data_IF_443853987165
#
_entry.id   IF_443853987165
#
_cell.length_a   1.000
_cell.length_b   1.000
_cell.length_c   1.000
_cell.angle_alpha   90.00
_cell.angle_beta   90.00
_cell.angle_gamma   90.00
#
_symmetry.space_group_name_H-M   'P 1'
#
loop_
_entity.id
_entity.type
_entity.pdbx_description
1 polymer ?
#
# COMPACT_ATOMS: atom_id res chain seq x y z
N UNK A 1 -60.36 36.71 -7.26
CA UNK A 1 -60.16 36.77 -5.83
C UNK A 1 -59.47 36.04 -4.86
N UNK A 2 -58.19 35.56 -4.87
CA UNK A 2 -58.39 34.42 -4.11
C UNK A 2 -57.06 35.28 -3.60
N UNK A 3 -56.75 35.64 -2.51
CA UNK A 3 -55.78 35.94 -1.32
C UNK A 3 -54.51 34.55 -1.37
N UNK A 4 -53.05 34.81 -2.06
CA UNK A 4 -52.13 34.38 -1.71
C UNK A 4 -51.59 34.84 0.01
N UNK A 5 -51.77 33.79 1.08
CA UNK A 5 -50.98 34.55 2.20
C UNK A 5 -49.69 33.19 2.23
N UNK A 6 -48.58 34.41 2.10
CA UNK A 6 -47.13 34.42 2.31
C UNK A 6 -47.08 34.06 4.23
N UNK A 7 -46.07 32.89 4.00
CA UNK A 7 -46.08 32.37 5.08
C UNK A 7 -45.12 33.68 5.66
N UNK A 8 -45.46 33.49 6.96
CA UNK A 8 -44.42 34.98 7.65
C UNK A 8 -43.30 34.57 7.79
N UNK A 9 -42.23 35.02 7.49
CA UNK A 9 -40.69 35.48 7.43
C UNK A 9 -40.42 35.23 9.09
N UNK A 10 -40.09 34.08 9.77
CA UNK A 10 -39.44 33.96 10.82
C UNK A 10 -38.51 34.61 11.01
N UNK A 11 -38.96 35.86 11.94
CA UNK A 11 -38.12 36.56 12.85
C UNK A 11 -36.68 35.98 12.69
N UNK A 12 -35.34 36.20 12.28
CA UNK A 12 -34.35 35.55 12.66
C UNK A 12 -34.16 35.45 14.33
N UNK A 13 -34.53 34.79 14.94
CA UNK A 13 -34.36 34.82 16.39
C UNK A 13 -32.40 34.80 16.86
N UNK A 14 -31.89 36.13 17.21
CA UNK A 14 -30.73 35.65 17.78
C UNK A 14 -29.74 34.39 17.80
N UNK A 15 -29.01 34.11 17.08
CA UNK A 15 -28.51 32.76 17.13
C UNK A 15 -27.73 33.12 19.11
N UNK A 16 -27.67 32.33 19.61
CA UNK A 16 -26.63 32.60 21.26
C UNK A 16 -25.24 32.71 20.50
N UNK A 17 -24.47 33.21 21.14
CA UNK A 17 -23.24 33.72 20.72
C UNK A 17 -22.52 32.33 20.52
N UNK A 18 -22.22 32.01 19.31
CA UNK A 18 -21.48 30.95 19.40
C UNK A 18 -20.41 30.61 20.62
N UNK A 19 -19.87 29.21 20.73
CA UNK A 19 -18.88 29.38 21.78
C UNK A 19 -17.50 29.46 21.04
N UNK A 20 -16.94 30.62 21.36
CA UNK A 20 -14.92 30.73 20.56
C UNK A 20 -14.39 29.20 20.70
N UNK A 21 -14.46 28.57 21.29
CA UNK A 21 -13.64 26.93 20.79
C UNK A 21 -14.28 26.19 20.03
N UNK A 22 -15.69 26.63 19.74
CA UNK A 22 -15.91 26.10 18.07
C UNK A 22 -15.63 26.23 17.21
N UNK A 23 -15.56 28.10 16.87
CA UNK A 23 -14.92 28.71 15.61
C UNK A 23 -13.60 28.00 15.16
N UNK A 24 -12.81 27.83 16.68
CA UNK A 24 -11.06 27.60 16.60
C UNK A 24 -11.12 25.81 16.07
N UNK A 25 -11.91 25.17 16.56
CA UNK A 25 -12.02 23.74 16.13
C UNK A 25 -12.54 23.54 15.11
N UNK A 26 -13.70 24.28 14.61
CA UNK A 26 -14.21 24.00 12.93
C UNK A 26 -13.17 24.25 12.32
N UNK A 27 -12.43 25.54 12.40
CA UNK A 27 -11.54 26.26 11.38
C UNK A 27 -10.19 24.70 10.94
N UNK A 28 -9.71 24.50 12.34
CA UNK A 28 -9.10 23.36 12.18
C UNK A 28 -9.46 22.11 11.63
N UNK A 29 -10.87 21.51 11.58
CA UNK A 29 -10.95 20.54 11.39
C UNK A 29 -12.12 20.77 9.81
N UNK A 30 -11.78 21.83 9.16
CA UNK A 30 -12.67 21.89 8.11
C UNK A 30 -12.06 21.36 7.24
N UNK A 31 -12.59 20.99 5.36
CA UNK A 31 -12.37 21.00 4.55
C UNK A 31 -12.13 22.20 3.75
N UNK A 32 -10.54 23.07 3.77
CA UNK A 32 -9.75 23.68 3.27
C UNK A 32 -10.31 23.77 1.87
N UNK A 33 -10.56 24.88 0.48
CA UNK A 33 -10.49 24.99 -0.36
C UNK A 33 -8.87 24.63 -0.83
N UNK A 34 -8.28 23.42 -1.64
CA UNK A 34 -6.82 23.98 -2.06
C UNK A 34 -6.53 25.11 -2.94
N UNK A 35 -7.43 25.64 -3.36
CA UNK A 35 -6.81 27.18 -3.88
C UNK A 35 -6.92 28.49 -3.12
N UNK A 36 -7.70 29.08 -2.17
CA UNK A 36 -7.61 29.82 -1.29
C UNK A 36 -8.04 29.59 0.28
N UNK A 37 -7.52 28.45 0.39
CA UNK A 37 -8.00 27.87 2.27
C UNK A 37 -9.19 27.88 2.38
N UNK A 38 -10.32 28.49 1.83
CA UNK A 38 -11.90 28.95 2.17
C UNK A 38 -12.05 27.56 2.56
N UNK A 39 -12.83 27.52 4.23
CA UNK A 39 -13.86 26.84 5.17
C UNK A 39 -14.67 26.10 3.83
N UNK A 40 -15.25 25.16 3.38
CA UNK A 40 -15.83 24.78 2.01
C UNK A 40 -16.80 23.39 3.45
N UNK A 41 -17.17 23.77 4.52
CA UNK A 41 -17.98 23.41 5.27
C UNK A 41 -19.27 23.63 5.05
N UNK A 42 -20.69 23.45 4.53
CA UNK A 42 -21.79 23.43 4.11
C UNK A 42 -21.72 24.11 2.81
N UNK A 43 -21.07 24.36 2.16
CA UNK A 43 -21.31 24.52 0.56
C UNK A 43 -21.22 23.27 -0.36
N UNK A 44 -22.41 23.54 -0.44
CA UNK A 44 -23.71 22.88 -1.72
C UNK A 44 -23.33 22.66 -3.18
N UNK A 45 -22.41 24.16 -3.32
CA UNK A 45 -22.16 24.30 -5.35
C UNK A 45 -20.73 23.19 -5.42
N UNK A 46 -20.65 23.18 -6.18
CA UNK A 46 -19.39 22.84 -6.77
C UNK A 46 -18.26 23.53 -7.21
N UNK A 47 -18.38 24.95 -6.58
CA UNK A 47 -17.95 25.49 -6.98
C UNK A 47 -17.15 26.34 -5.46
N UNK A 48 -15.95 26.93 -5.26
CA UNK A 48 -15.67 28.09 -3.98
C UNK A 48 -16.18 29.04 -3.99
N UNK A 49 -17.14 29.25 -3.07
CA UNK A 49 -17.31 30.69 -3.22
C UNK A 49 -16.73 31.73 -3.26
N UNK A 50 -15.54 31.81 -2.78
CA UNK A 50 -14.34 32.80 -2.66
C UNK A 50 -13.61 33.09 -4.05
N UNK A 51 -13.19 31.61 -4.79
CA UNK A 51 -12.13 31.81 -5.92
C UNK A 51 -12.46 30.85 -6.84
N UNK A 52 -14.27 30.84 -7.09
CA UNK A 52 -14.84 29.75 -7.79
C UNK A 52 -14.06 28.65 -8.52
N UNK A 53 -13.08 27.99 -7.84
CA UNK A 53 -12.49 26.80 -8.23
C UNK A 53 -13.36 25.80 -8.09
N UNK A 54 -13.69 24.73 -8.71
CA UNK A 54 -13.69 23.47 -9.03
C UNK A 54 -13.52 22.74 -7.60
N UNK A 55 -14.41 22.00 -6.56
CA UNK A 55 -14.60 21.68 -5.45
C UNK A 55 -14.49 20.26 -6.35
N UNK A 56 -13.77 19.26 -6.02
CA UNK A 56 -13.45 18.08 -6.46
C UNK A 56 -14.17 16.35 -5.84
N UNK A 57 -15.78 16.98 -5.79
CA UNK A 57 -16.31 15.78 -5.19
C UNK A 57 -15.82 14.79 -5.75
N UNK A 58 -15.67 14.02 -4.26
CA UNK A 58 -15.61 12.21 -4.55
C UNK A 58 -17.19 11.33 -5.53
N UNK A 59 -16.46 11.01 -6.53
CA UNK A 59 -17.67 10.24 -7.42
C UNK A 59 -18.56 9.22 -6.49
N UNK A 60 -20.20 9.36 -6.99
CA UNK A 60 -20.77 8.66 -6.43
C UNK A 60 -20.09 7.13 -5.91
N UNK A 61 -19.82 6.11 -6.88
CA UNK A 61 -19.30 5.04 -6.51
C UNK A 61 -18.06 5.28 -5.20
N UNK A 62 -17.38 6.60 -5.16
CA UNK A 62 -16.13 6.90 -3.96
C UNK A 62 -17.50 6.87 -3.21
N UNK A 63 -17.85 7.79 -2.70
CA UNK A 63 -19.18 7.92 -1.61
C UNK A 63 -19.55 7.00 -1.43
N UNK A 64 -20.27 5.89 -2.04
CA UNK A 64 -20.76 4.72 -1.88
C UNK A 64 -19.77 3.46 -1.28
N UNK A 65 -18.44 3.84 -1.33
CA UNK A 65 -17.44 2.36 -0.88
C UNK A 65 -17.18 2.87 0.25
N UNK A 66 -17.12 4.98 0.77
CA UNK A 66 -16.83 5.43 1.75
C UNK A 66 -18.32 4.86 3.04
N UNK A 67 -19.15 4.64 1.98
CA UNK A 67 -20.71 4.48 3.22
C UNK A 67 -20.67 2.93 3.34
N UNK A 68 -19.88 2.16 2.26
CA UNK A 68 -19.93 0.55 2.75
C UNK A 68 -19.13 0.41 4.29
N UNK A 69 -19.73 -0.20 4.72
CA UNK A 69 -19.10 -0.91 5.99
C UNK A 69 -18.35 -1.77 5.84
N UNK A 70 -17.91 -2.37 4.74
CA UNK A 70 -16.95 -3.37 4.40
C UNK A 70 -16.33 -2.91 2.96
N UNK A 71 -14.73 -2.81 3.96
CA UNK A 71 -13.70 -2.09 3.40
C UNK A 71 -12.96 -3.31 3.20
N UNK A 72 -12.14 -3.74 2.38
CA UNK A 72 -11.62 -4.93 2.33
C UNK A 72 -10.09 -4.51 2.92
N UNK A 73 -9.79 -5.19 3.86
CA UNK A 73 -8.14 -5.01 4.29
C UNK A 73 -7.44 -4.89 2.99
N UNK A 74 -6.96 -3.96 2.97
CA UNK A 74 -5.55 -3.90 2.16
C UNK A 74 -4.56 -5.46 1.86
N UNK A 75 -4.10 -5.41 3.37
CA UNK A 75 -3.38 -7.01 3.52
C UNK A 75 -3.94 -8.16 3.80
N UNK A 76 -4.89 -8.49 4.51
CA UNK A 76 -5.65 -9.78 4.54
C UNK A 76 -6.83 -9.82 3.44
N UNK A 77 -7.27 -9.26 2.54
CA UNK A 77 -7.79 -9.04 2.01
C UNK A 77 -9.51 -9.74 2.40
N UNK A 78 -9.96 -9.56 3.81
CA UNK A 78 -11.29 -9.98 4.18
C UNK A 78 -11.88 -8.48 4.49
N UNK A 79 -13.16 -8.27 4.58
CA UNK A 79 -13.79 -7.26 4.79
C UNK A 79 -13.49 -7.07 6.00
N UNK A 80 -13.71 -5.78 6.65
CA UNK A 80 -13.53 -5.48 7.87
C UNK A 80 -14.52 -5.00 8.28
N UNK A 81 -16.42 -5.36 8.91
CA UNK A 81 -17.09 -4.88 9.29
C UNK A 81 -17.21 -3.95 10.46
N UNK A 82 -16.07 -4.26 11.06
CA UNK A 82 -15.78 -3.13 12.46
C UNK A 82 -15.43 -1.61 12.01
N UNK A 83 -16.05 -0.69 13.06
CA UNK A 83 -15.32 0.50 13.18
C UNK A 83 -14.70 1.05 13.95
N UNK A 84 -13.60 -0.30 14.10
CA UNK A 84 -11.96 -0.07 15.21
C UNK A 84 -11.26 0.21 13.75
N UNK A 85 -10.26 1.27 15.03
CA UNK A 85 -8.92 1.87 14.05
C UNK A 85 -7.86 1.35 13.90
N UNK A 86 -7.95 -0.47 14.33
CA UNK A 86 -7.21 -1.70 13.66
C UNK A 86 -7.87 -2.32 12.80
N UNK A 87 -7.42 -3.26 11.79
CA UNK A 87 -7.97 -4.41 11.34
C UNK A 87 -7.69 -5.29 12.61
N UNK A 88 -8.15 -6.51 13.00
CA UNK A 88 -8.14 -7.25 13.50
C UNK A 88 -6.83 -8.20 13.03
N UNK A 89 -7.41 -8.67 11.87
CA UNK A 89 -6.71 -9.56 10.70
C UNK A 89 -4.81 -9.30 11.16
N UNK A 90 -4.67 -8.30 11.17
CA UNK A 90 -3.58 -7.40 10.39
C UNK A 90 -2.58 -6.73 11.74
N UNK A 91 -3.54 -5.71 12.34
CA UNK A 91 -2.99 -5.15 13.23
C UNK A 91 -2.49 -3.35 12.78
N UNK A 92 -3.03 -3.55 11.09
CA UNK A 92 -2.68 -2.26 10.50
C UNK A 92 -4.13 -1.05 11.17
N UNK A 93 -2.64 0.57 11.36
CA UNK A 93 -4.20 1.48 11.30
C UNK A 93 -5.25 1.60 10.30
N UNK A 94 -6.14 2.20 10.19
CA UNK A 94 -7.07 2.42 9.01
C UNK A 94 -6.73 3.52 8.25
N UNK A 95 -5.92 4.18 8.52
CA UNK A 95 -5.58 5.70 8.01
C UNK A 95 -4.46 5.53 6.79
N UNK A 96 -4.02 4.23 7.05
CA UNK A 96 -2.53 4.10 5.85
C UNK A 96 -3.68 3.09 4.66
N UNK A 97 -4.91 3.12 5.31
CA UNK A 97 -6.21 2.47 4.08
C UNK A 97 -6.35 3.69 2.87
N UNK A 98 -6.51 4.54 3.70
CA UNK A 98 -7.23 6.15 2.40
C UNK A 98 -5.74 6.82 1.88
N UNK A 99 -4.91 6.82 1.67
CA UNK A 99 -3.86 7.30 1.36
C UNK A 99 -3.74 6.62 -0.24
N UNK A 100 -4.89 6.88 -1.22
CA UNK A 100 -4.92 6.43 -2.76
C UNK A 100 -3.87 6.61 -2.73
N UNK A 101 -2.61 5.76 -3.41
CA UNK A 101 -3.11 5.40 -4.79
C UNK A 101 -2.12 6.38 -6.07
N UNK A 102 -1.11 6.90 -5.92
CA UNK A 102 0.09 7.46 -6.72
C UNK A 102 1.23 5.88 -6.12
N UNK A 103 0.78 4.61 -6.70
CA UNK A 103 1.69 3.53 -6.72
C UNK A 103 2.97 3.52 -7.38
N UNK A 104 3.97 3.98 -7.43
CA UNK A 104 4.97 3.93 -8.31
C UNK A 104 5.72 2.55 -7.93
N UNK A 105 6.95 2.25 -8.85
CA UNK A 105 7.25 0.24 -9.07
C UNK A 105 7.50 -0.05 -7.37
N UNK A 106 8.00 1.12 -7.10
CA UNK A 106 8.25 0.23 -5.59
C UNK A 106 7.31 -0.02 -4.33
N UNK A 107 6.55 0.04 -4.77
CA UNK A 107 4.99 -0.87 -4.30
C UNK A 107 5.28 -2.29 -3.93
N UNK A 108 5.72 -3.10 -5.16
CA UNK A 108 6.12 -4.18 -5.03
C UNK A 108 7.00 -5.23 -3.21
N UNK A 109 7.45 -3.83 -2.68
CA UNK A 109 8.47 -4.46 -1.56
C UNK A 109 7.52 -4.09 -0.94
N UNK A 110 7.09 -3.28 -0.41
CA UNK A 110 5.90 -3.16 0.44
C UNK A 110 5.52 -4.44 1.33
N UNK A 111 6.18 -4.74 2.72
CA UNK A 111 5.74 -5.80 3.48
C UNK A 111 6.90 -6.81 3.61
N UNK A 112 7.63 -6.67 2.52
CA UNK A 112 8.73 -7.61 2.72
C UNK A 112 9.74 -7.28 3.44
N UNK A 113 10.08 -8.69 4.01
CA UNK A 113 11.63 -8.55 5.09
C UNK A 113 12.66 -7.77 4.68
N UNK A 114 13.35 -7.01 5.31
CA UNK A 114 14.85 -6.57 4.90
C UNK A 114 15.65 -6.92 4.39
N UNK A 115 15.54 -8.63 4.83
CA UNK A 115 16.80 -10.32 4.54
C UNK A 115 16.29 -10.36 2.89
N UNK A 116 14.73 -10.05 3.08
CA UNK A 116 14.63 -10.96 1.35
C UNK A 116 14.59 -9.61 0.13
N UNK A 117 14.57 -8.82 0.67
CA UNK A 117 15.03 -7.68 0.01
C UNK A 117 16.49 -7.39 -0.51
N UNK A 118 17.20 -7.44 -0.13
CA UNK A 118 18.81 -7.32 0.12
C UNK A 118 19.37 -8.47 -0.77
N UNK A 119 18.61 -9.76 -0.02
CA UNK A 119 18.86 -10.70 -1.05
C UNK A 119 18.48 -11.51 -2.71
N UNK A 120 17.61 -10.82 -2.89
CA UNK A 120 16.93 -10.44 -4.20
C UNK A 120 17.50 -9.49 -5.18
N UNK A 121 18.11 -8.31 -4.44
CA UNK A 121 19.57 -7.18 -5.41
C UNK A 121 20.76 -8.12 -5.11
N UNK A 122 20.95 -8.92 -4.46
CA UNK A 122 22.72 -9.25 -4.75
C UNK A 122 22.31 -10.08 -5.55
N UNK A 123 21.16 -11.47 -5.73
CA UNK A 123 20.93 -12.63 -6.99
C UNK A 123 20.68 -11.68 -8.38
N UNK A 124 19.76 -10.43 -7.99
CA UNK A 124 19.74 -9.50 -9.43
C UNK A 124 21.18 -8.99 -9.83
N UNK A 125 22.04 -9.09 -9.18
CA UNK A 125 23.37 -8.13 -9.58
C UNK A 125 24.01 -9.21 -9.71
N UNK A 126 24.31 -10.43 -9.47
CA UNK A 126 25.16 -11.77 -9.51
C UNK A 126 24.67 -12.35 -10.76
N UNK A 127 23.27 -11.95 -11.48
CA UNK A 127 22.91 -12.65 -12.62
C UNK A 127 23.61 -11.61 -13.84
N UNK A 128 23.17 -10.35 -13.40
CA UNK A 128 23.69 -9.08 -14.33
C UNK A 128 25.05 -9.50 -14.57
N UNK A 129 26.11 -9.80 -14.37
CA UNK A 129 27.70 -10.46 -13.91
C UNK A 129 27.67 -10.98 -14.68
N UNK A 130 27.21 -12.58 -14.26
CA UNK A 130 27.18 -13.61 -14.82
C UNK A 130 27.05 -13.65 -16.47
N UNK A 131 25.73 -12.68 -16.68
CA UNK A 131 25.30 -12.60 -18.06
C UNK A 131 26.46 -11.95 -18.81
N UNK A 132 27.14 -10.75 -18.31
CA UNK A 132 27.76 -9.84 -19.16
C UNK A 132 29.35 -10.27 -19.04
N UNK A 133 29.60 -11.33 -18.05
CA UNK A 133 30.47 -12.28 -18.66
C UNK A 133 30.67 -13.40 -19.87
N UNK A 134 29.38 -14.21 -19.44
CA UNK A 134 28.85 -14.63 -20.62
C UNK A 134 29.03 -14.18 -22.16
N UNK A 135 28.57 -12.91 -22.14
CA UNK A 135 28.90 -12.01 -23.09
C UNK A 135 29.98 -11.89 -24.07
N UNK A 136 30.80 -11.22 -23.12
CA UNK A 136 32.44 -11.14 -23.01
C UNK A 136 33.11 -12.40 -23.32
N UNK A 137 33.03 -13.18 -22.74
CA UNK A 137 33.70 -14.28 -23.14
C UNK A 137 33.49 -15.55 -24.33
N UNK A 138 32.71 -14.24 -25.37
CA UNK A 138 32.29 -15.06 -26.52
C UNK A 138 32.20 -16.47 -26.47
N UNK A 139 30.68 -16.81 -25.61
CA UNK A 139 30.21 -18.17 -25.75
C UNK A 139 31.34 -19.22 -26.02
N UNK A 140 32.52 -19.50 -25.70
CA UNK A 140 33.77 -20.27 -26.17
C UNK A 140 33.31 -21.72 -25.02
N UNK A 141 32.69 -23.09 -25.95
CA UNK A 141 32.34 -23.97 -25.98
C UNK A 141 33.01 -25.27 -24.71
N UNK A 142 34.46 -24.14 -24.10
CA UNK A 142 34.90 -25.63 -23.42
C UNK A 142 34.62 -25.99 -22.19
N UNK A 143 34.27 -24.80 -21.26
CA UNK A 143 34.09 -24.78 -19.70
C UNK A 143 32.43 -25.50 -19.46
N UNK A 144 32.22 -26.09 -18.89
CA UNK A 144 31.52 -27.31 -18.18
C UNK A 144 29.95 -27.11 -18.49
N UNK A 145 29.81 -26.66 -20.01
CA UNK A 145 28.51 -26.39 -20.57
C UNK A 145 27.56 -27.77 -20.19
N UNK A 146 27.41 -28.39 -19.71
CA UNK A 146 26.31 -28.95 -18.91
C UNK A 146 24.81 -28.06 -19.00
N UNK A 147 23.72 -28.49 -19.59
CA UNK A 147 22.50 -27.76 -19.54
C UNK A 147 22.07 -27.76 -18.00
N UNK A 148 23.01 -28.60 -16.90
CA UNK A 148 22.86 -28.33 -15.28
C UNK A 148 23.47 -27.41 -15.10
N UNK A 149 24.34 -26.62 -15.71
CA UNK A 149 24.72 -25.08 -15.41
C UNK A 149 23.90 -24.01 -15.41
N UNK A 150 23.29 -24.06 -16.23
CA UNK A 150 22.12 -22.98 -17.13
C UNK A 150 20.91 -23.65 -16.22
N UNK A 151 20.62 -24.38 -15.57
CA UNK A 151 19.55 -24.61 -15.17
C UNK A 151 19.74 -23.75 -13.37
N UNK A 152 21.27 -23.97 -12.91
CA UNK A 152 21.59 -23.53 -11.21
C UNK A 152 21.70 -22.28 -11.75
N UNK A 153 21.87 -21.57 -12.73
CA UNK A 153 22.03 -20.08 -12.30
C UNK A 153 20.90 -19.51 -13.13
N UNK A 154 19.71 -19.95 -13.33
CA UNK A 154 17.86 -19.79 -13.31
C UNK A 154 17.93 -19.52 -12.18
N UNK A 155 18.55 -20.93 -11.64
CA UNK A 155 17.35 -21.19 -10.42
C UNK A 155 18.02 -19.97 -8.99
N UNK A 156 18.81 -19.69 -9.03
CA UNK A 156 19.63 -18.62 -8.26
C UNK A 156 18.57 -17.76 -8.50
N UNK A 157 18.92 -17.26 -9.78
CA UNK A 157 18.09 -15.63 -10.15
C UNK A 157 16.81 -15.51 -10.39
N UNK A 158 16.12 -16.48 -10.51
CA UNK A 158 14.79 -16.68 -10.28
C UNK A 158 14.21 -17.15 -9.03
N UNK A 159 14.91 -17.86 -8.65
CA UNK A 159 14.42 -18.18 -6.72
C UNK A 159 13.92 -17.42 -6.25
N UNK A 160 14.72 -15.85 -6.10
CA UNK A 160 14.27 -15.07 -4.89
C UNK A 160 12.89 -14.20 -5.41
N UNK A 161 13.03 -14.29 -6.71
CA UNK A 161 11.47 -13.91 -7.15
C UNK A 161 10.31 -14.36 -6.66
N UNK A 162 10.61 -15.73 -7.15
CA UNK A 162 9.24 -17.26 -6.78
C UNK A 162 9.19 -16.81 -5.01
N UNK A 163 10.22 -16.70 -4.33
CA UNK A 163 10.19 -16.69 -3.09
C UNK A 163 9.83 -15.21 -2.65
N UNK A 164 9.61 -14.03 -3.36
CA UNK A 164 9.26 -12.97 -2.63
C UNK A 164 7.11 -13.31 -2.97
N UNK A 165 7.01 -13.88 -4.46
CA UNK A 165 5.59 -13.94 -4.99
C UNK A 165 5.21 -15.34 -3.55
N UNK A 166 5.94 -16.00 -3.72
CA UNK A 166 5.21 -17.23 -2.48
C UNK A 166 5.21 -16.61 -1.18
N UNK A 167 5.80 -15.33 -0.54
CA UNK A 167 5.70 -14.80 0.66
C UNK A 167 4.73 -13.98 0.28
N UNK A 168 4.55 -13.06 -0.63
CA UNK A 168 3.09 -12.00 -0.70
C UNK A 168 1.93 -12.71 -0.61
N UNK A 169 2.01 -13.86 -1.31
CA UNK A 169 0.79 -14.99 -1.54
C UNK A 169 0.64 -15.90 -0.08
N UNK A 170 1.44 -15.98 0.47
CA UNK A 170 1.78 -16.45 1.93
C UNK A 170 1.24 -15.81 2.99
N UNK A 171 1.50 -14.49 2.97
CA UNK A 171 1.93 -13.37 4.07
C UNK A 171 0.52 -13.51 4.65
N UNK A 172 -0.56 -13.89 4.32
CA UNK A 172 -2.15 -14.18 5.00
C UNK A 172 -2.12 -15.26 5.81
N UNK A 173 -1.33 -16.37 5.48
CA UNK A 173 -1.30 -17.27 6.39
C UNK A 173 -0.27 -17.70 7.52
N UNK A 174 1.10 -16.91 7.21
CA UNK A 174 2.20 -16.83 8.29
C UNK A 174 1.86 -15.34 9.23
N UNK A 175 0.99 -14.54 8.47
CA UNK A 175 0.59 -13.83 9.50
C UNK A 175 -0.30 -13.85 10.75
N UNK A 176 -1.01 -15.01 10.83
CA UNK A 176 -1.56 -16.01 11.79
C UNK A 176 -0.80 -16.72 12.90
N UNK A 177 0.23 -16.89 12.41
CA UNK A 177 1.47 -17.87 13.31
C UNK A 177 2.24 -16.64 13.94
N UNK A 178 1.95 -16.82 15.28
CA UNK A 178 2.69 -16.55 16.65
C UNK A 178 3.94 -15.75 15.91
N UNK A 179 4.86 -14.95 16.30
CA UNK A 179 5.93 -14.41 16.31
C UNK A 179 7.90 -15.10 16.14
N UNK A 180 7.09 -16.10 16.88
CA UNK A 180 8.56 -16.95 17.39
C UNK A 180 8.50 -17.88 15.87
N UNK A 181 7.50 -18.37 15.03
CA UNK A 181 7.80 -19.22 14.04
C UNK A 181 8.27 -18.65 12.62
N UNK A 182 8.26 -17.23 12.94
CA UNK A 182 8.63 -16.40 11.47
C UNK A 182 9.85 -16.34 11.25
N UNK A 183 10.77 -15.80 12.87
CA UNK A 183 12.19 -15.95 12.92
C UNK A 183 12.72 -16.72 12.27
N UNK A 184 12.15 -18.40 12.58
CA UNK A 184 12.71 -19.35 11.90
C UNK A 184 12.95 -19.49 10.93
N UNK A 185 11.43 -19.63 10.61
CA UNK A 185 11.15 -19.77 8.47
C UNK A 185 12.72 -18.63 8.10
N UNK A 186 12.00 -17.13 8.32
CA UNK A 186 13.50 -16.59 7.41
C UNK A 186 15.34 -17.13 7.65
N UNK A 187 15.48 -17.07 9.13
CA UNK A 187 16.55 -17.89 9.58
C UNK A 187 16.82 -19.45 8.50
N UNK A 188 15.68 -20.37 8.73
CA UNK A 188 15.96 -21.28 7.98
C UNK A 188 16.41 -21.65 6.71
N UNK A 189 15.13 -21.15 6.09
CA UNK A 189 15.25 -20.55 4.44
C UNK A 189 16.54 -19.57 4.10
N UNK A 190 17.62 -18.73 4.87
CA UNK A 190 18.62 -18.19 4.64
C UNK A 190 20.17 -19.19 4.79
N UNK A 191 19.91 -20.03 5.82
CA UNK A 191 20.54 -21.43 6.32
C UNK A 191 20.95 -21.89 5.28
N UNK A 192 19.68 -22.88 4.69
CA UNK A 192 19.92 -23.96 3.28
C UNK A 192 20.07 -22.89 2.10
N UNK A 193 19.87 -22.11 2.05
CA UNK A 193 20.51 -20.99 0.80
C UNK A 193 22.23 -21.08 0.69
N UNK A 194 22.32 -20.38 2.27
CA UNK A 194 23.35 -20.26 2.16
C UNK A 194 24.99 -21.78 2.07
N UNK A 195 24.43 -22.97 2.79
CA UNK A 195 24.73 -23.77 2.63
C UNK A 195 24.66 -24.29 0.91
N UNK A 196 23.67 -24.43 0.14
CA UNK A 196 23.35 -25.06 -0.67
C UNK A 196 24.83 -23.79 -1.90
N UNK A 197 24.60 -22.84 -2.00
CA UNK A 197 25.66 -22.01 -2.16
C UNK A 197 27.39 -22.41 -1.98
N UNK A 198 27.20 -22.52 -0.67
CA UNK A 198 28.81 -23.34 -0.27
C UNK A 198 28.76 -24.35 -1.02
N UNK A 199 27.88 -25.34 -1.12
CA UNK A 199 28.64 -26.37 -1.46
C UNK A 199 28.42 -26.44 -3.43
N UNK A 200 28.01 -25.44 -3.65
CA UNK A 200 27.92 -24.96 -5.12
C UNK A 200 29.24 -24.25 -5.64
N UNK A 201 29.85 -23.79 -4.50
CA UNK A 201 30.99 -23.24 -5.24
C UNK A 201 32.51 -24.13 -4.71
N UNK A 202 32.05 -25.24 -3.68
CA UNK A 202 32.91 -26.20 -3.84
C UNK A 202 33.04 -27.13 -4.47
N UNK A 203 31.98 -27.60 -5.16
CA UNK A 203 32.42 -28.05 -6.50
C UNK A 203 32.31 -27.65 -7.99
N UNK A 204 32.64 -26.75 -7.90
CA UNK A 204 33.02 -25.80 -9.38
C UNK A 204 34.26 -25.66 -9.00
#
# INVERSE_FOLDING_TARGET
MSDERSPPHGTHGQRPARPKFLSAFLDQHGIACEGCGYNLRGCRDPYCPECGRVIARPTLDQQERARSPEFPCRLCGRANTHTEAQCECCGEPRRALFQSASGGPWRVWAGVPKALRLWALLSSVQFSVFAMLAMVAGTQPGWGRGPESFALSAFISVGPLLLIVAWRRQLHRIARVSPGPRAWLVHGVGTVCAVLMALAWAIS
#
